data_IF_701827010537
#
_entry.id   IF_701827010537
#
_cell.length_a   1.000
_cell.length_b   1.000
_cell.length_c   1.000
_cell.angle_alpha   90.00
_cell.angle_beta   90.00
_cell.angle_gamma   90.00
#
_symmetry.space_group_name_H-M   'P 1'
#
loop_
_entity.id
_entity.type
_entity.pdbx_description
1 polymer ?
#
# COMPACT_ATOMS: atom_id res chain seq x y z
N UNK A 1 14.47 20.81 -8.43
CA UNK A 1 12.71 20.38 -7.86
C UNK A 1 11.82 20.76 -8.30
N UNK A 2 10.84 19.91 -9.30
CA UNK A 2 10.02 19.94 -10.28
C UNK A 2 8.67 20.29 -9.36
N UNK A 3 8.13 21.47 -9.62
CA UNK A 3 6.84 22.15 -9.10
C UNK A 3 5.97 21.47 -9.07
N UNK A 4 5.86 20.15 -7.91
CA UNK A 4 4.61 20.10 -7.94
C UNK A 4 4.18 19.70 -6.32
N UNK A 5 4.05 21.27 -5.86
CA UNK A 5 3.86 21.16 -4.38
C UNK A 5 1.70 21.60 -4.58
N UNK A 6 1.60 19.79 -4.33
CA UNK A 6 0.72 20.16 -3.96
C UNK A 6 -0.32 18.94 -4.42
N UNK A 7 0.87 18.58 -5.62
CA UNK A 7 0.50 17.10 -6.46
C UNK A 7 0.82 15.02 -5.97
N UNK A 8 0.13 14.62 -5.50
CA UNK A 8 0.40 13.66 -5.26
C UNK A 8 1.59 12.77 -6.00
N UNK A 9 3.09 13.17 -5.15
CA UNK A 9 4.05 12.83 -5.57
C UNK A 9 4.27 11.41 -5.13
N UNK A 10 5.22 10.39 -5.89
CA UNK A 10 5.27 8.86 -5.79
C UNK A 10 5.55 8.39 -4.51
N UNK A 11 6.25 9.39 -3.89
CA UNK A 11 6.42 9.20 -2.30
C UNK A 11 5.24 9.80 -1.53
N UNK A 12 4.68 10.26 -1.40
CA UNK A 12 3.12 10.80 -0.46
C UNK A 12 2.38 9.57 -0.88
N UNK A 13 1.84 8.74 -2.34
CA UNK A 13 1.41 7.85 -2.91
C UNK A 13 1.91 6.49 -1.63
N UNK A 14 3.38 6.74 -1.57
CA UNK A 14 3.49 5.06 -0.80
C UNK A 14 2.97 5.55 0.69
N UNK A 15 3.13 6.50 1.28
CA UNK A 15 2.87 6.90 2.51
C UNK A 15 1.62 6.92 2.68
N UNK A 16 0.84 7.29 2.05
CA UNK A 16 -1.06 7.08 2.04
C UNK A 16 -1.55 5.82 1.62
N UNK A 17 -0.74 5.27 0.84
CA UNK A 17 -1.38 3.87 0.68
C UNK A 17 -0.50 2.71 2.18
N UNK A 18 0.40 3.46 2.61
CA UNK A 18 1.33 2.61 4.35
C UNK A 18 -0.05 2.70 5.35
N UNK A 19 -0.49 4.55 5.50
CA UNK A 19 -1.36 4.95 6.18
C UNK A 19 -2.37 3.97 6.21
N UNK A 20 -3.37 3.83 5.40
CA UNK A 20 -4.45 3.10 4.69
C UNK A 20 -4.42 1.77 5.08
N UNK A 21 -3.36 1.11 4.70
CA UNK A 21 -3.42 -0.19 4.76
C UNK A 21 -2.80 -0.56 6.59
N UNK A 22 -2.33 0.24 7.26
CA UNK A 22 -2.41 -0.32 8.60
C UNK A 22 -3.71 0.24 9.21
N UNK A 23 -4.05 1.21 9.32
CA UNK A 23 -5.85 1.54 9.45
C UNK A 23 -6.94 0.32 9.14
N UNK A 24 -6.17 -0.03 7.83
CA UNK A 24 -7.32 -1.45 8.04
C UNK A 24 -7.02 -2.91 8.30
N UNK A 25 -5.78 -2.70 9.65
CA UNK A 25 -5.49 -4.09 10.10
C UNK A 25 -4.63 -4.67 9.56
N UNK A 26 -4.38 -4.98 8.44
CA UNK A 26 -3.38 -5.37 8.07
C UNK A 26 -1.82 -5.92 8.34
N UNK A 27 -1.41 -7.02 8.46
CA UNK A 27 -0.33 -6.99 9.18
C UNK A 27 1.00 -5.79 8.47
N UNK A 28 1.80 -5.80 9.87
CA UNK A 28 3.05 -4.55 9.26
C UNK A 28 4.25 -5.37 8.16
N UNK A 29 4.54 -6.73 8.16
CA UNK A 29 5.19 -7.15 7.51
C UNK A 29 4.43 -7.64 6.49
N UNK A 30 3.23 -7.57 5.81
CA UNK A 30 2.73 -7.72 4.54
C UNK A 30 3.09 -6.67 4.00
N UNK A 31 2.69 -5.05 4.71
CA UNK A 31 2.70 -4.00 4.09
C UNK A 31 4.24 -3.70 4.11
N UNK A 32 5.19 -4.06 4.61
CA UNK A 32 6.86 -3.86 4.31
C UNK A 32 7.11 -4.47 2.92
N UNK A 33 6.30 -5.66 3.25
CA UNK A 33 6.87 -6.53 1.85
C UNK A 33 5.83 -5.93 0.09
N UNK A 34 4.71 -5.68 0.34
CA UNK A 34 4.25 -5.06 -0.89
C UNK A 34 4.73 -3.77 -1.05
N UNK A 35 5.53 -2.47 -0.16
CA UNK A 35 6.02 -1.72 -0.02
C UNK A 35 7.73 -1.51 -0.51
N UNK A 36 8.07 -2.78 -1.15
CA UNK A 36 9.58 -3.41 -1.30
C UNK A 36 10.04 -3.05 -0.49
N UNK A 37 10.10 -2.89 1.00
CA UNK A 37 11.11 -2.09 1.23
C UNK A 37 11.76 -3.36 1.81
N UNK A 38 12.95 -3.25 1.89
CA UNK A 38 14.00 -4.42 2.40
C UNK A 38 14.11 -4.71 4.11
N UNK A 39 13.83 -5.68 4.45
CA UNK A 39 13.69 -5.95 5.65
C UNK A 39 15.06 -5.96 6.39
N UNK A 40 15.20 -4.94 7.60
CA UNK A 40 16.38 -4.41 8.01
C UNK A 40 17.03 -5.08 9.37
N UNK A 41 15.77 -6.37 9.51
CA UNK A 41 15.95 -7.31 10.86
C UNK A 41 16.94 -8.54 10.07
N UNK A 42 18.26 -8.83 10.00
CA UNK A 42 18.58 -9.50 9.36
C UNK A 42 18.12 -10.92 10.29
N UNK A 43 17.69 -11.22 11.56
CA UNK A 43 17.77 -12.17 12.13
C UNK A 43 16.29 -12.35 12.05
N UNK A 44 14.91 -11.78 11.90
CA UNK A 44 14.08 -12.22 11.14
C UNK A 44 14.09 -12.46 9.77
N UNK A 45 14.87 -11.58 8.88
CA UNK A 45 14.65 -12.55 7.39
C UNK A 45 15.45 -14.12 7.59
N UNK A 46 16.37 -14.30 8.66
CA UNK A 46 16.60 -15.54 8.35
C UNK A 46 16.02 -16.74 8.51
N UNK A 47 15.00 -16.47 9.94
CA UNK A 47 13.89 -17.48 10.06
C UNK A 47 12.75 -17.01 8.99
N UNK A 48 12.03 -16.26 8.51
CA UNK A 48 11.05 -15.58 7.60
C UNK A 48 11.05 -15.75 6.23
N UNK A 49 11.10 -17.35 6.08
CA UNK A 49 11.42 -17.87 4.48
C UNK A 49 9.83 -18.11 3.61
N UNK A 50 8.72 -17.15 4.24
CA UNK A 50 7.15 -16.70 3.64
C UNK A 50 7.68 -15.83 2.55
N UNK A 51 6.88 -15.41 1.47
CA UNK A 51 6.99 -14.49 1.09
C UNK A 51 5.78 -14.16 1.35
N UNK A 52 4.57 -14.35 1.85
CA UNK A 52 3.60 -13.79 2.42
C UNK A 52 2.82 -13.61 1.08
N UNK A 53 2.86 -14.17 0.02
CA UNK A 53 2.74 -14.49 -1.24
C UNK A 53 0.89 -14.04 -1.67
N UNK A 54 0.36 -15.24 -1.03
CA UNK A 54 -0.99 -14.72 -0.49
C UNK A 54 -1.56 -13.45 0.21
N UNK A 55 -1.18 -13.16 1.22
CA UNK A 55 -1.51 -11.88 2.01
C UNK A 55 -1.35 -10.74 1.04
N UNK A 56 -0.28 -10.63 0.56
CA UNK A 56 -0.09 -9.67 -0.36
C UNK A 56 -0.78 -9.35 -1.47
N UNK A 57 -1.34 -10.80 -2.12
CA UNK A 57 -2.34 -10.29 -3.67
C UNK A 57 -3.44 -10.17 -2.67
N UNK A 58 -3.98 -10.41 -1.56
CA UNK A 58 -4.88 -9.77 -0.83
C UNK A 58 -5.38 -8.81 -0.60
N UNK A 59 -4.28 -7.89 0.09
CA UNK A 59 -3.75 -6.84 0.27
C UNK A 59 -3.77 -6.16 -0.79
N UNK A 60 -2.66 -6.53 -1.88
CA UNK A 60 -2.84 -5.43 -2.99
C UNK A 60 -4.41 -5.40 -3.94
N UNK A 61 -5.06 -6.73 -3.89
CA UNK A 61 -6.79 -6.61 -4.34
C UNK A 61 -7.41 -5.74 -3.30
N UNK A 62 -7.51 -5.55 -2.30
CA UNK A 62 -7.94 -4.30 -1.15
C UNK A 62 -7.61 -3.51 -2.00
N UNK A 63 -6.58 -3.48 -1.93
CA UNK A 63 -6.11 -1.79 -2.30
C UNK A 63 -6.30 -1.13 -3.67
N UNK A 64 -6.44 -2.45 -4.23
CA UNK A 64 -7.24 -1.62 -5.91
C UNK A 64 -8.54 -1.09 -6.07
N UNK A 65 -9.28 -1.91 -5.05
CA UNK A 65 -10.38 -1.91 -4.28
C UNK A 65 -11.15 -0.18 -4.25
N UNK A 66 -9.68 0.17 -3.22
CA UNK A 66 -10.11 1.59 -2.84
C UNK A 66 -10.13 2.46 -3.86
N UNK A 67 -8.78 2.05 -4.53
CA UNK A 67 -8.46 3.62 -5.46
C UNK A 67 -9.96 3.11 -6.75
N UNK A 68 -10.37 1.93 -7.32
CA UNK A 68 -11.80 1.65 -8.10
C UNK A 68 -12.49 2.32 -7.14
N UNK A 69 -13.22 2.56 -5.94
CA UNK A 69 -14.00 2.97 -5.18
C UNK A 69 -14.17 4.66 -5.21
N UNK A 70 -12.56 5.47 -5.14
CA UNK A 70 -12.37 6.54 -5.20
C UNK A 70 -12.36 6.98 -6.42
N UNK A 71 -11.85 6.55 -7.12
CA UNK A 71 -11.92 6.69 -8.95
C UNK A 71 -13.79 6.83 -9.21
N UNK A 72 -14.03 6.03 -8.55
CA UNK A 72 -15.53 5.44 -9.34
C UNK A 72 -17.03 6.97 -7.99
N UNK A 73 -15.95 7.15 -7.52
CA UNK A 73 -16.90 8.05 -6.62
C UNK A 73 -17.05 9.60 -7.59
N UNK A 74 -16.22 10.02 -8.69
CA UNK A 74 -16.43 10.73 -9.27
C UNK A 74 -17.36 11.34 -10.64
N UNK A 75 -17.83 10.34 -10.93
CA UNK A 75 -18.56 9.97 -11.98
C UNK A 75 -20.29 9.76 -12.31
N UNK A 76 -20.53 9.30 -11.00
CA UNK A 76 -22.03 9.13 -10.93
C UNK A 76 -22.41 9.75 -10.20
N UNK A 77 -22.61 11.33 -9.57
CA UNK A 77 -22.88 12.29 -8.23
C UNK A 77 -23.72 13.43 -8.50
N UNK A 78 -23.75 13.65 -10.55
CA UNK A 78 -24.64 14.73 -10.80
C UNK A 78 -25.53 14.26 -12.21
N UNK A 79 -26.20 13.05 -11.98
CA UNK A 79 -27.48 12.81 -12.88
C UNK A 79 -28.29 12.39 -11.82
#
# INVERSE_FOLDING_TARGET
RMGYKGELVSHGFRSLGSTAMNEAGFHADVIEAVLSHVEKNKVRAAYNRTTWLKHRAELMNWWGEQIRNASSAGFWQTV
#
